data_IF_621546336341
#
_entry.id   IF_621546336341
#
_cell.length_a   1.000
_cell.length_b   1.000
_cell.length_c   1.000
_cell.angle_alpha   90.00
_cell.angle_beta   90.00
_cell.angle_gamma   90.00
#
_symmetry.space_group_name_H-M   'P 1'
#
loop_
_entity.id
_entity.type
_entity.pdbx_description
1 polymer ?
#
# COMPACT_ATOMS: atom_id res chain seq x y z
N UNK A 1 24.35 -19.78 -7.84
CA UNK A 1 23.53 -19.77 -8.73
C UNK A 1 23.74 -21.37 -8.52
N UNK A 2 22.04 -22.08 -8.52
CA UNK A 2 21.15 -23.16 -8.03
C UNK A 2 20.64 -23.54 -9.23
N UNK A 3 20.88 -24.98 -9.53
CA UNK A 3 19.83 -25.76 -10.70
C UNK A 3 18.86 -26.62 -10.10
N UNK A 4 18.14 -26.80 -10.64
CA UNK A 4 17.19 -27.64 -10.13
C UNK A 4 17.53 -29.18 -9.97
N UNK A 5 17.31 -30.02 -8.93
CA UNK A 5 17.91 -31.53 -8.23
C UNK A 5 17.26 -32.68 -9.48
N UNK A 6 15.81 -31.91 -10.14
CA UNK A 6 15.22 -32.86 -10.81
C UNK A 6 15.47 -32.61 -12.04
N UNK A 7 16.03 -31.38 -12.64
CA UNK A 7 15.93 -31.80 -14.24
C UNK A 7 16.91 -31.30 -14.92
N UNK A 8 17.93 -30.48 -14.06
CA UNK A 8 19.03 -29.91 -14.23
C UNK A 8 19.03 -28.09 -14.81
N UNK A 9 18.13 -28.09 -14.78
CA UNK A 9 17.91 -26.56 -15.47
C UNK A 9 18.32 -25.60 -14.05
N UNK A 10 18.63 -24.13 -15.07
CA UNK A 10 18.66 -23.01 -14.20
C UNK A 10 17.74 -22.57 -13.07
N UNK A 11 18.32 -22.47 -12.57
CA UNK A 11 16.80 -21.55 -11.36
C UNK A 11 16.75 -20.45 -11.60
N UNK A 12 16.14 -19.71 -11.97
CA UNK A 12 16.14 -18.21 -12.02
C UNK A 12 15.32 -17.93 -10.33
N UNK A 13 15.96 -16.47 -10.09
CA UNK A 13 15.71 -16.29 -8.83
C UNK A 13 14.53 -14.60 -9.02
N UNK A 14 13.85 -14.39 -8.60
CA UNK A 14 12.85 -13.32 -8.57
C UNK A 14 12.71 -13.19 -7.08
N UNK A 15 12.10 -11.49 -6.82
CA UNK A 15 12.14 -10.83 -5.75
C UNK A 15 12.84 -11.27 -4.78
N UNK A 16 12.38 -10.71 -3.75
CA UNK A 16 13.06 -11.17 -1.93
C UNK A 16 12.29 -12.31 -1.26
N UNK A 17 13.27 -12.86 -0.54
CA UNK A 17 12.69 -13.76 0.48
C UNK A 17 12.08 -12.86 1.53
N UNK A 18 10.34 -12.90 1.26
CA UNK A 18 9.60 -12.28 2.22
C UNK A 18 8.81 -13.65 3.02
N UNK A 19 8.21 -13.57 3.83
CA UNK A 19 8.17 -14.55 4.84
C UNK A 19 6.75 -14.83 4.49
N UNK A 20 6.35 -16.33 4.17
CA UNK A 20 4.80 -16.35 3.41
C UNK A 20 3.34 -15.73 4.59
N UNK A 21 4.19 -16.11 5.45
CA UNK A 21 3.28 -15.60 6.80
C UNK A 21 2.81 -14.68 7.20
N UNK A 22 3.63 -13.46 6.65
CA UNK A 22 3.17 -12.05 6.68
C UNK A 22 1.79 -12.16 5.87
N UNK A 23 2.01 -12.79 4.89
CA UNK A 23 0.25 -12.59 3.75
C UNK A 23 -0.54 -13.71 4.34
N UNK A 24 -0.67 -14.69 4.93
CA UNK A 24 -0.97 -16.01 5.46
C UNK A 24 -1.63 -15.95 6.62
N UNK A 25 -0.68 -15.54 8.11
CA UNK A 25 -0.47 -15.66 9.02
C UNK A 25 -0.01 -16.85 9.35
N UNK A 26 0.75 -17.57 10.62
CA UNK A 26 1.59 -18.66 10.90
C UNK A 26 0.05 -20.22 11.08
N UNK A 27 -1.11 -19.64 10.63
CA UNK A 27 -2.04 -21.08 10.98
C UNK A 27 -2.89 -20.92 9.77
N UNK A 28 -2.50 -19.89 8.71
CA UNK A 28 -3.45 -19.73 7.45
C UNK A 28 -4.77 -19.15 7.89
N UNK A 29 -4.86 -18.21 8.77
CA UNK A 29 -6.03 -17.88 9.46
C UNK A 29 -6.26 -16.12 8.92
N UNK A 30 -5.51 -15.14 8.40
CA UNK A 30 -5.29 -14.50 7.27
C UNK A 30 -5.96 -14.17 5.66
N UNK A 31 -7.03 -13.73 5.47
CA UNK A 31 -7.42 -13.40 4.16
C UNK A 31 -6.44 -12.62 3.39
N UNK A 32 -5.66 -12.83 2.22
CA UNK A 32 -4.56 -11.70 1.86
C UNK A 32 -5.52 -10.67 1.28
N UNK A 33 -4.84 -9.45 1.17
CA UNK A 33 -4.83 -8.63 0.58
C UNK A 33 -4.34 -9.06 -1.23
N UNK A 34 -5.04 -8.74 -2.10
CA UNK A 34 -4.87 -8.90 -4.02
C UNK A 34 -4.86 -7.92 -4.34
N UNK A 35 -3.91 -7.18 -4.56
CA UNK A 35 -3.61 -6.10 -5.33
C UNK A 35 -3.01 -6.39 -6.96
N UNK A 36 -3.73 -5.81 -7.66
CA UNK A 36 -3.47 -5.96 -9.05
C UNK A 36 -2.71 -5.43 -10.07
N UNK A 37 -2.22 -4.98 -10.72
CA UNK A 37 -1.82 -3.79 -11.07
C UNK A 37 -1.81 -3.44 -12.61
N UNK A 38 -2.83 -2.78 -13.21
CA UNK A 38 -2.77 -3.00 -14.74
C UNK A 38 -2.84 -1.95 -15.28
N UNK A 39 -2.33 -1.65 -16.63
CA UNK A 39 -2.68 -0.11 -17.48
C UNK A 39 -3.90 0.02 -16.80
N UNK A 40 -3.81 1.66 -16.20
CA UNK A 40 -5.05 2.10 -15.98
C UNK A 40 -6.25 2.95 -17.29
N UNK A 41 -5.71 2.70 -18.83
CA UNK A 41 -6.50 2.74 -20.10
C UNK A 41 -7.46 0.87 -19.99
N UNK A 42 -6.32 -0.04 -19.16
CA UNK A 42 -6.94 -1.27 -19.53
C UNK A 42 -7.68 -1.79 -18.30
N UNK A 43 -7.54 -0.84 -17.08
CA UNK A 43 -8.40 -1.57 -16.23
C UNK A 43 -9.91 -1.81 -15.84
N UNK A 44 -10.54 -1.15 -16.56
CA UNK A 44 -12.29 -1.75 -17.46
C UNK A 44 -12.14 -2.58 -17.59
N UNK A 45 -11.13 -3.30 -18.45
CA UNK A 45 -11.34 -4.23 -19.33
C UNK A 45 -11.23 -5.65 -18.28
N UNK A 46 -10.12 -5.32 -17.09
CA UNK A 46 -9.61 -6.00 -16.24
C UNK A 46 -10.73 -6.61 -14.86
N UNK A 47 -11.65 -5.05 -15.04
CA UNK A 47 -12.97 -5.38 -14.06
C UNK A 47 -13.59 -6.02 -14.82
N UNK A 48 -14.24 -5.93 -15.86
CA UNK A 48 -14.98 -6.71 -16.55
C UNK A 48 -14.85 -8.55 -17.17
N UNK A 49 -13.56 -8.68 -17.07
CA UNK A 49 -13.15 -9.83 -16.87
C UNK A 49 -13.51 -10.65 -15.89
N UNK A 50 -13.47 -10.08 -14.53
CA UNK A 50 -13.89 -10.97 -13.17
C UNK A 50 -15.26 -11.73 -13.47
N UNK A 51 -16.13 -11.00 -13.84
CA UNK A 51 -17.62 -11.33 -14.57
C UNK A 51 -17.62 -12.36 -15.11
N UNK A 52 -16.49 -12.75 -15.94
CA UNK A 52 -16.55 -13.74 -17.07
C UNK A 52 -15.82 -15.13 -16.19
N UNK A 53 -14.79 -14.98 -14.73
CA UNK A 53 -14.50 -15.75 -14.29
C UNK A 53 -15.16 -16.33 -13.12
N UNK A 54 -16.16 -15.26 -12.67
CA UNK A 54 -16.43 -15.98 -11.48
C UNK A 54 -17.82 -15.70 -11.18
N UNK A 55 -18.91 -15.35 -12.60
CA UNK A 55 -19.79 -14.95 -12.87
C UNK A 55 -20.76 -13.88 -12.56
N UNK A 56 -21.66 -13.49 -13.15
CA UNK A 56 -22.15 -11.57 -13.74
C UNK A 56 -23.01 -11.46 -12.08
N UNK A 57 -23.24 -12.46 -11.26
CA UNK A 57 -24.29 -12.33 -10.54
C UNK A 57 -23.31 -12.37 -8.99
N UNK A 58 -22.13 -12.62 -9.10
CA UNK A 58 -21.10 -12.75 -7.82
C UNK A 58 -20.00 -11.69 -7.43
N UNK A 59 -20.13 -10.99 -8.67
CA UNK A 59 -19.03 -9.73 -8.63
C UNK A 59 -19.51 -8.53 -8.33
N UNK A 60 -18.77 -7.82 -7.76
CA UNK A 60 -19.58 -6.50 -7.36
C UNK A 60 -18.54 -5.38 -7.03
N UNK A 61 -18.61 -3.98 -7.51
CA UNK A 61 -17.94 -3.11 -6.91
C UNK A 61 -18.06 -3.05 -5.38
N UNK A 62 -16.66 -2.95 -4.75
CA UNK A 62 -16.65 -2.69 -3.54
C UNK A 62 -16.94 -0.96 -2.93
N UNK A 63 -18.15 -0.93 -2.08
CA UNK A 63 -18.87 0.11 -1.49
C UNK A 63 -17.78 0.68 -0.79
N UNK A 64 -17.90 2.26 -0.77
CA UNK A 64 -17.06 3.28 0.58
C UNK A 64 -17.91 3.78 0.80
N UNK A 65 -17.88 4.38 2.57
CA UNK A 65 -18.77 4.90 3.27
C UNK A 65 -17.92 6.13 3.94
N UNK A 66 -18.03 7.73 3.08
CA UNK A 66 -17.73 8.73 3.05
C UNK A 66 -18.38 9.31 4.39
N UNK A 67 -17.34 9.57 6.22
CA UNK A 67 -17.65 10.38 6.57
C UNK A 67 -16.95 11.57 7.41
N UNK A 68 -17.47 12.19 8.09
CA UNK A 68 -17.08 13.66 8.32
C UNK A 68 -15.89 13.72 9.29
N UNK A 69 -15.11 14.55 8.54
CA UNK A 69 -13.72 14.03 8.86
C UNK A 69 -13.34 15.15 9.83
N UNK A 70 -12.95 15.50 10.89
CA UNK A 70 -12.86 16.27 12.02
C UNK A 70 -12.34 18.09 11.75
N UNK A 71 -11.73 18.11 11.11
CA UNK A 71 -11.29 19.60 10.37
C UNK A 71 -12.98 20.12 9.49
N UNK A 72 -13.45 19.23 8.64
CA UNK A 72 -15.04 19.24 8.14
C UNK A 72 -15.51 19.73 9.43
N UNK A 73 -15.89 18.45 10.18
CA UNK A 73 -17.17 18.98 11.60
C UNK A 73 -16.76 20.19 12.39
N UNK A 74 -15.63 20.59 12.43
CA UNK A 74 -14.98 21.65 12.86
C UNK A 74 -15.64 23.08 12.28
N UNK A 75 -15.53 23.33 10.42
CA UNK A 75 -15.70 24.25 10.15
C UNK A 75 -17.80 24.03 10.52
N UNK A 76 -18.12 23.27 9.64
CA UNK A 76 -19.56 23.19 10.45
C UNK A 76 -19.93 23.53 11.66
N UNK A 77 -19.21 23.46 12.92
CA UNK A 77 -19.84 23.58 14.07
C UNK A 77 -19.65 24.80 14.32
N UNK A 78 -18.41 25.82 13.60
CA UNK A 78 -18.21 26.76 13.90
C UNK A 78 -18.74 27.92 12.69
N UNK A 79 -19.08 27.53 11.67
CA UNK A 79 -20.06 27.41 10.61
C UNK A 79 -21.55 27.61 10.96
N UNK A 80 -22.08 26.77 11.88
CA UNK A 80 -23.48 27.22 12.57
C UNK A 80 -23.57 28.17 13.69
N UNK A 81 -22.32 27.98 14.80
CA UNK A 81 -22.63 28.87 15.78
C UNK A 81 -22.47 30.35 15.37
N UNK A 82 -21.64 30.73 14.30
CA UNK A 82 -21.50 32.37 13.80
C UNK A 82 -22.71 32.82 13.04
N UNK A 83 -23.20 31.55 12.51
CA UNK A 83 -24.72 32.02 11.79
C UNK A 83 -25.99 32.58 12.76
N UNK A 84 -25.44 31.60 14.17
CA UNK A 84 -26.81 31.72 14.91
C UNK A 84 -26.59 32.76 15.94
N UNK A 85 -25.42 33.55 15.77
CA UNK A 85 -24.45 34.40 16.42
C UNK A 85 -24.48 34.41 17.96
N UNK A 86 -24.16 33.13 18.09
CA UNK A 86 -24.13 32.20 19.09
C UNK A 86 -22.02 32.05 19.72
N UNK A 87 -21.61 32.28 20.75
CA UNK A 87 -20.21 32.25 21.33
C UNK A 87 -20.26 31.37 21.84
N UNK A 88 -19.15 30.11 21.86
CA UNK A 88 -18.91 29.28 22.41
C UNK A 88 -17.57 29.17 22.77
N UNK A 89 -16.82 28.57 24.06
CA UNK A 89 -15.98 28.12 24.74
C UNK A 89 -15.56 27.43 23.36
N UNK A 90 -13.81 27.31 23.05
CA UNK A 90 -12.88 26.08 22.58
C UNK A 90 -13.50 24.79 22.88
N UNK A 91 -13.00 24.81 24.36
CA UNK A 91 -13.73 22.97 24.40
C UNK A 91 -15.19 22.85 24.44
N UNK A 92 -15.97 23.50 24.06
CA UNK A 92 -17.65 22.93 24.05
C UNK A 92 -17.74 23.16 22.51
N UNK A 93 -17.08 23.87 21.62
CA UNK A 93 -16.50 23.34 20.43
C UNK A 93 -16.04 22.07 20.22
N UNK A 94 -14.85 22.18 20.85
CA UNK A 94 -13.95 20.92 20.31
C UNK A 94 -15.16 19.35 20.73
N UNK A 95 -16.37 19.47 21.58
CA UNK A 95 -17.15 18.88 21.85
C UNK A 95 -18.04 18.26 21.63
N UNK A 96 -18.62 19.29 20.57
CA UNK A 96 -19.80 19.46 19.18
C UNK A 96 -18.63 18.70 18.24
N UNK A 97 -17.77 19.18 17.59
CA UNK A 97 -16.75 18.86 16.94
C UNK A 97 -16.85 17.34 17.01
N UNK A 98 -16.18 16.64 18.00
CA UNK A 98 -16.30 15.29 18.17
C UNK A 98 -17.39 14.40 17.97
N UNK A 99 -18.47 15.32 18.41
CA UNK A 99 -20.36 14.36 17.82
C UNK A 99 -20.34 14.43 16.56
N UNK A 100 -19.65 15.29 15.73
CA UNK A 100 -20.14 15.45 14.56
C UNK A 100 -18.91 14.75 13.91
N UNK A 101 -17.89 14.02 14.38
CA UNK A 101 -16.95 13.40 13.77
C UNK A 101 -17.26 11.85 13.69
N UNK A 102 -16.65 11.32 12.31
CA UNK A 102 -17.47 10.24 11.80
C UNK A 102 -18.66 10.23 11.48
N UNK A 103 -19.50 10.55 11.48
CA UNK A 103 -20.90 10.42 11.44
C UNK A 103 -20.65 10.44 9.67
N UNK A 104 -21.51 9.35 9.38
CA UNK A 104 -21.78 8.85 7.80
C UNK A 104 -22.16 9.34 7.13
N UNK A 105 -21.72 10.02 6.04
CA UNK A 105 -22.25 11.09 4.92
C UNK A 105 -22.54 11.15 3.94
N UNK A 106 -21.97 10.16 3.17
CA UNK A 106 -22.03 9.54 1.52
C UNK A 106 -21.61 8.30 1.50
N UNK A 107 -22.17 7.60 0.17
CA UNK A 107 -21.48 6.54 -0.37
C UNK A 107 -20.92 6.86 -1.27
N UNK A 108 -20.09 5.68 -2.13
CA UNK A 108 -19.08 5.67 -2.95
C UNK A 108 -18.56 4.34 -3.51
N UNK A 109 -18.54 4.48 -4.51
CA UNK A 109 -17.53 3.12 -5.18
C UNK A 109 -15.94 3.29 -4.94
N UNK A 110 -15.49 1.77 -4.04
CA UNK A 110 -13.45 1.97 -3.87
C UNK A 110 -13.57 1.61 -5.74
N UNK A 111 -12.00 2.74 -5.85
CA UNK A 111 -11.50 2.77 -7.29
C UNK A 111 -11.14 1.58 -8.02
N UNK A 112 -10.60 0.60 -7.43
CA UNK A 112 -10.14 -0.72 -7.76
C UNK A 112 -11.09 -2.08 -7.40
N UNK A 113 -11.39 -1.71 -6.31
CA UNK A 113 -11.92 -2.71 -5.12
C UNK A 113 -13.17 -4.06 -6.22
N UNK A 114 -13.10 -4.65 -6.27
CA UNK A 114 -13.86 -5.91 -6.71
C UNK A 114 -14.20 -7.28 -5.66
N UNK A 115 -15.22 -7.14 -4.99
CA UNK A 115 -15.92 -8.06 -4.15
C UNK A 115 -16.36 -9.29 -4.74
N UNK A 116 -16.00 -10.58 -4.57
CA UNK A 116 -16.10 -12.09 -5.10
C UNK A 116 -16.84 -12.41 -4.26
N UNK A 117 -18.19 -13.10 -4.34
CA UNK A 117 -19.01 -14.08 -3.48
C UNK A 117 -18.67 -15.40 -3.90
N UNK A 118 -18.50 -16.49 -2.98
CA UNK A 118 -18.73 -17.75 -3.20
C UNK A 118 -20.09 -17.89 -3.55
N UNK A 119 -19.72 -19.31 -4.74
CA UNK A 119 -20.70 -19.90 -5.60
C UNK A 119 -21.72 -20.11 -4.62
N UNK A 120 -21.85 -20.75 -3.49
CA UNK A 120 -22.56 -21.37 -3.45
C UNK A 120 -23.29 -20.50 -2.49
N UNK A 121 -22.98 -19.43 -1.97
CA UNK A 121 -23.77 -17.72 -1.03
C UNK A 121 -24.45 -16.99 -1.75
N UNK A 122 -25.23 -16.11 -1.65
CA UNK A 122 -25.56 -14.85 -2.33
C UNK A 122 -25.06 -13.64 -1.56
N UNK A 123 -25.09 -12.48 -2.16
CA UNK A 123 -24.45 -11.27 -1.96
C UNK A 123 -25.49 -10.72 -0.94
N UNK A 124 -26.97 -10.96 -0.90
CA UNK A 124 -27.42 -10.60 -0.21
C UNK A 124 -27.26 -11.22 1.33
N UNK A 125 -26.47 -12.05 1.47
CA UNK A 125 -26.52 -12.97 2.77
C UNK A 125 -25.30 -11.71 3.32
N UNK A 126 -24.22 -11.00 2.79
CA UNK A 126 -23.29 -10.14 3.08
C UNK A 126 -23.84 -8.95 3.27
N UNK A 127 -24.47 -7.93 2.53
CA UNK A 127 -24.50 -6.95 2.19
C UNK A 127 -25.91 -6.44 1.26
N UNK A 128 -26.63 -5.41 1.50
CA UNK A 128 -27.27 -4.62 0.37
C UNK A 128 -26.39 -4.42 -0.43
N UNK A 129 -26.88 -4.22 -1.87
CA UNK A 129 -26.67 -3.94 -2.79
C UNK A 129 -27.09 -2.62 -3.56
N UNK A 130 -26.39 -2.13 -4.53
CA UNK A 130 -26.82 -0.27 -4.79
C UNK A 130 -26.01 0.36 -5.94
N UNK A 131 -27.08 1.00 -7.18
CA UNK A 131 -26.12 1.42 -7.70
C UNK A 131 -26.01 3.07 -7.93
N UNK A 132 -24.47 2.64 -8.44
CA UNK A 132 -23.72 4.08 -7.98
C UNK A 132 -24.31 5.46 -8.41
N UNK A 133 -24.36 6.16 -7.36
CA UNK A 133 -24.84 7.63 -7.45
C UNK A 133 -26.36 7.54 -7.78
N UNK A 134 -27.04 6.40 -7.91
CA UNK A 134 -28.14 6.43 -7.94
C UNK A 134 -28.48 6.06 -9.50
N UNK A 135 -27.65 5.85 -10.16
CA UNK A 135 -27.58 5.49 -11.66
C UNK A 135 -27.83 4.08 -11.96
N UNK A 136 -29.69 3.84 -12.11
CA UNK A 136 -29.57 2.37 -13.05
C UNK A 136 -28.87 1.98 -14.20
N UNK A 137 -28.73 2.93 -14.89
CA UNK A 137 -28.02 2.45 -16.28
C UNK A 137 -26.65 2.12 -16.18
N UNK A 138 -25.84 2.13 -15.00
CA UNK A 138 -24.85 1.22 -14.34
C UNK A 138 -24.13 0.05 -14.66
N UNK A 139 -23.80 -0.20 -15.14
CA UNK A 139 -23.14 -1.87 -15.89
C UNK A 139 -22.41 -2.29 -14.17
N UNK A 140 -22.65 -1.83 -13.12
CA UNK A 140 -21.54 -2.44 -11.98
C UNK A 140 -22.47 -2.06 -10.95
N UNK A 141 -22.32 -2.86 -10.33
CA UNK A 141 -23.65 -2.95 -9.04
C UNK A 141 -22.87 -2.63 -7.62
N UNK A 142 -22.95 -1.63 -6.51
CA UNK A 142 -21.90 -1.55 -5.85
C UNK A 142 -22.58 -1.90 -4.20
N UNK A 143 -21.36 -2.47 -3.49
CA UNK A 143 -21.77 -2.92 -1.92
C UNK A 143 -22.37 -1.87 -1.32
N UNK A 144 -23.55 -2.19 -0.43
CA UNK A 144 -23.58 -0.72 0.64
C UNK A 144 -23.14 -0.67 1.61
N UNK A 145 -22.69 -1.97 1.89
CA UNK A 145 -21.55 -1.68 3.19
C UNK A 145 -20.56 -1.57 2.92
N UNK A 146 -19.59 -1.00 3.62
CA UNK A 146 -17.79 -0.65 3.28
C UNK A 146 -17.65 -1.87 3.44
N UNK A 147 -16.32 -2.14 3.16
CA UNK A 147 -15.67 -3.29 2.36
C UNK A 147 -15.36 -3.91 4.27
N UNK A 148 -14.65 -2.82 5.12
CA UNK A 148 -14.31 -3.25 6.39
C UNK A 148 -15.13 -4.05 7.29
N UNK A 149 -16.51 -3.78 6.58
CA UNK A 149 -17.32 -4.08 7.81
C UNK A 149 -17.97 -5.69 7.22
N UNK A 150 -17.06 -6.50 6.27
CA UNK A 150 -17.56 -8.07 5.88
C UNK A 150 -16.08 -8.22 4.87
N UNK A 151 -15.32 -8.06 5.39
CA UNK A 151 -14.04 -8.24 4.53
C UNK A 151 -13.42 -9.60 5.24
N UNK A 152 -13.92 -10.22 6.11
CA UNK A 152 -13.78 -11.29 6.75
C UNK A 152 -14.50 -12.77 6.07
N UNK A 153 -15.51 -11.80 5.44
CA UNK A 153 -16.55 -13.12 4.57
C UNK A 153 -16.52 -13.47 3.52
N UNK A 154 -15.68 -12.25 2.97
CA UNK A 154 -16.32 -12.14 1.11
C UNK A 154 -14.74 -11.89 0.59
N UNK A 155 -14.14 -12.08 -0.20
CA UNK A 155 -12.60 -11.89 -1.38
C UNK A 155 -12.47 -10.42 -2.01
N UNK A 156 -12.05 -9.93 -1.47
CA UNK A 156 -11.49 -8.76 -2.00
C UNK A 156 -10.37 -8.82 -3.44
N UNK A 157 -10.95 -8.22 -4.44
CA UNK A 157 -9.25 -7.98 -5.39
C UNK A 157 -9.52 -6.86 -5.78
N UNK A 158 -8.39 -6.03 -5.46
CA UNK A 158 -7.96 -5.01 -5.79
C UNK A 158 -7.18 -4.36 -7.28
N UNK A 159 -7.85 -4.09 -8.28
CA UNK A 159 -7.56 -3.77 -9.07
C UNK A 159 -7.21 -2.54 -9.86
N UNK A 160 -5.86 -2.21 -9.79
CA UNK A 160 -5.35 -0.94 -9.84
C UNK A 160 -5.05 -0.48 -10.97
N UNK A 161 -5.70 0.34 -11.45
CA UNK A 161 -5.25 1.29 -12.75
C UNK A 161 -4.05 2.52 -12.63
N UNK A 162 -2.46 2.09 -13.28
CA UNK A 162 -1.62 2.43 -12.93
C UNK A 162 -0.81 3.04 -13.77
N UNK A 163 -0.30 4.14 -14.84
CA UNK A 163 0.41 3.86 -15.63
C UNK A 163 1.71 3.39 -15.58
N UNK A 164 2.57 2.78 -14.97
CA UNK A 164 3.66 2.18 -14.73
C UNK A 164 3.54 0.79 -16.27
N UNK A 165 2.32 0.55 -15.95
CA UNK A 165 1.90 -0.82 -16.59
C UNK A 165 2.13 -0.86 -18.19
N UNK A 166 1.67 0.68 -18.33
CA UNK A 166 1.37 1.24 -19.45
C UNK A 166 2.99 1.64 -20.66
N UNK A 167 3.36 2.30 -19.44
CA UNK A 167 5.01 2.98 -19.99
C UNK A 167 5.94 1.75 -20.26
N UNK A 168 5.99 0.51 -18.88
CA UNK A 168 6.47 -0.63 -19.30
C UNK A 168 6.46 -1.51 -20.69
N UNK A 169 4.87 -1.20 -21.22
CA UNK A 169 4.19 -2.00 -22.29
C UNK A 169 4.65 -0.92 -23.43
N UNK A 170 4.82 0.36 -23.49
CA UNK A 170 5.06 0.75 -24.39
C UNK A 170 6.72 0.58 -25.12
N UNK A 171 7.26 0.65 -24.08
CA UNK A 171 9.03 0.49 -24.13
C UNK A 171 9.29 -0.81 -24.76
N UNK A 172 8.70 -1.99 -23.91
CA UNK A 172 8.60 -3.09 -24.78
C UNK A 172 8.01 -3.24 -25.95
N UNK A 173 6.97 -2.27 -26.43
CA UNK A 173 6.35 -2.31 -28.11
C UNK A 173 7.38 -1.69 -28.77
N UNK A 174 8.30 -0.67 -28.35
CA UNK A 174 9.41 0.57 -29.03
C UNK A 174 10.40 -0.25 -29.30
N UNK A 175 11.30 -1.62 -28.54
CA UNK A 175 12.47 -2.03 -28.05
C UNK A 175 12.41 -3.29 -28.69
N UNK A 176 11.07 -3.91 -28.48
CA UNK A 176 11.16 -5.54 -28.70
C UNK A 176 11.54 -5.96 -27.52
N UNK A 177 12.05 -5.77 -26.54
CA UNK A 177 12.82 -6.39 -25.48
C UNK A 177 11.67 -6.88 -24.56
N UNK A 178 11.24 -8.05 -23.98
CA UNK A 178 10.52 -8.48 -22.51
C UNK A 178 11.30 -7.79 -21.67
N UNK A 179 10.64 -7.00 -20.70
CA UNK A 179 11.03 -6.67 -19.24
C UNK A 179 11.46 -7.41 -18.25
N UNK A 180 10.55 -9.06 -18.27
CA UNK A 180 10.89 -9.90 -17.72
C UNK A 180 12.41 -10.52 -17.74
N UNK A 181 13.24 -10.00 -19.05
CA UNK A 181 14.87 -10.29 -18.54
C UNK A 181 15.45 -9.58 -18.63
N UNK A 182 15.48 -8.35 -18.49
CA UNK A 182 16.15 -7.31 -17.85
C UNK A 182 15.96 -7.70 -16.20
N UNK A 183 18.01 -7.75 -16.50
CA UNK A 183 18.36 -8.28 -14.85
C UNK A 183 17.81 -7.02 -13.80
N UNK A 184 18.04 -6.76 -12.67
CA UNK A 184 17.77 -5.87 -12.03
C UNK A 184 18.91 -5.58 -11.10
N UNK A 185 20.51 -5.83 -10.97
CA UNK A 185 21.79 -5.81 -11.01
C UNK A 185 22.44 -4.83 -11.85
N UNK A 186 21.90 -4.22 -12.95
CA UNK A 186 22.70 -4.13 -13.97
C UNK A 186 23.53 -2.16 -13.02
N UNK A 187 24.48 -2.40 -13.63
CA UNK A 187 25.21 -1.16 -12.65
C UNK A 187 24.87 0.29 -12.87
N UNK A 188 24.69 0.14 -14.54
CA UNK A 188 24.51 1.75 -15.53
C UNK A 188 23.18 2.12 -14.77
N UNK A 189 21.86 1.10 -14.29
CA UNK A 189 20.94 1.26 -14.29
C UNK A 189 21.27 1.74 -12.59
N UNK A 190 21.53 1.05 -11.57
CA UNK A 190 21.54 1.64 -9.98
C UNK A 190 22.23 2.56 -10.13
N UNK A 191 23.21 2.99 -11.15
CA UNK A 191 24.17 4.78 -10.77
C UNK A 191 23.25 6.04 -10.68
N UNK A 192 21.83 5.43 -11.53
CA UNK A 192 20.63 6.89 -11.69
C UNK A 192 20.11 7.30 -10.51
N UNK A 193 20.36 6.10 -9.41
CA UNK A 193 19.76 6.60 -8.37
C UNK A 193 21.04 7.30 -7.24
N UNK A 194 22.19 7.16 -7.49
CA UNK A 194 22.96 7.79 -6.89
C UNK A 194 23.93 9.36 -7.78
N UNK A 195 23.31 9.17 -8.68
CA UNK A 195 23.94 9.92 -9.75
C UNK A 195 23.30 10.24 -11.16
N UNK A 196 23.57 11.14 -11.82
CA UNK A 196 22.43 11.37 -13.36
C UNK A 196 23.50 10.87 -14.48
N UNK A 197 25.18 10.68 -14.17
CA UNK A 197 25.93 10.25 -15.21
C UNK A 197 25.73 9.77 -16.31
N UNK A 198 25.11 8.43 -15.61
CA UNK A 198 25.07 7.32 -17.17
C UNK A 198 23.45 7.45 -17.69
N UNK A 199 23.26 8.39 -17.56
CA UNK A 199 22.22 9.11 -18.73
C UNK A 199 22.69 10.27 -19.64
N UNK A 200 23.83 10.29 -19.65
CA UNK A 200 24.66 11.08 -20.18
C UNK A 200 24.48 12.68 -19.89
N UNK A 201 23.81 13.15 -18.71
CA UNK A 201 24.01 14.29 -18.32
C UNK A 201 24.81 14.77 -16.92
N UNK A 202 24.57 15.75 -16.60
CA UNK A 202 25.24 16.69 -15.20
C UNK A 202 24.17 16.83 -14.23
N UNK A 203 24.42 17.05 -13.06
CA UNK A 203 23.74 17.71 -12.08
C UNK A 203 23.08 19.10 -12.13
N UNK A 204 24.25 19.48 -13.22
CA UNK A 204 23.49 21.10 -13.55
C UNK A 204 23.02 21.27 -14.39
N UNK A 205 22.47 20.04 -16.09
CA UNK A 205 21.66 20.06 -16.50
C UNK A 205 20.07 19.87 -16.22
N UNK A 206 20.16 19.36 -15.00
CA UNK A 206 18.88 18.44 -14.60
C UNK A 206 18.38 19.37 -13.27
N UNK A 207 19.33 19.89 -12.72
CA UNK A 207 19.06 20.70 -11.23
C UNK A 207 19.01 19.20 -10.20
N UNK A 208 19.83 18.64 -10.33
CA UNK A 208 19.16 17.35 -9.43
C UNK A 208 20.58 16.22 -9.43
N UNK A 209 21.11 15.71 -8.29
CA UNK A 209 21.80 14.82 -8.23
C UNK A 209 21.50 13.39 -8.50
N UNK A 210 20.28 12.80 -8.60
CA UNK A 210 20.33 11.42 -8.98
C UNK A 210 19.42 11.24 -10.30
N UNK A 211 19.66 11.01 -11.21
CA UNK A 211 18.52 10.31 -12.43
C UNK A 211 17.24 10.16 -12.30
N UNK A 212 16.63 10.02 -11.40
CA UNK A 212 15.73 9.45 -10.91
C UNK A 212 14.15 10.07 -11.49
N UNK A 213 14.79 11.20 -11.94
CA UNK A 213 13.09 11.62 -12.22
C UNK A 213 11.78 11.31 -12.89
N UNK A 214 11.95 10.53 -13.72
CA UNK A 214 11.38 9.74 -14.21
C UNK A 214 11.02 8.18 -14.31
N UNK A 215 11.15 7.82 -12.89
CA UNK A 215 11.56 6.55 -11.94
C UNK A 215 10.04 6.77 -10.75
N UNK A 216 9.28 5.82 -11.25
CA UNK A 216 8.16 5.99 -10.15
C UNK A 216 8.42 5.99 -8.97
N UNK A 217 7.89 6.62 -7.90
CA UNK A 217 7.69 6.65 -6.30
C UNK A 217 9.36 7.27 -6.13
N UNK A 218 10.73 7.26 -6.94
CA UNK A 218 11.74 7.45 -6.85
C UNK A 218 12.01 8.86 -7.05
N UNK A 219 10.90 9.27 -8.25
CA UNK A 219 11.25 10.86 -8.40
C UNK A 219 10.75 11.98 -7.82
N UNK A 220 10.15 11.80 -6.39
CA UNK A 220 9.65 12.66 -5.83
C UNK A 220 10.67 13.40 -4.92
N UNK A 221 10.40 14.69 -4.12
CA UNK A 221 11.43 15.20 -3.95
C UNK A 221 12.02 14.56 -2.25
N UNK A 222 11.15 14.44 -1.89
CA UNK A 222 11.23 13.55 -0.50
C UNK A 222 12.14 11.99 -0.81
N UNK A 223 12.04 11.45 -1.97
CA UNK A 223 13.06 10.17 -2.07
C UNK A 223 13.94 10.47 -2.82
N UNK A 224 14.22 11.57 -3.83
CA UNK A 224 15.48 11.87 -4.09
C UNK A 224 16.38 12.49 -3.32
N UNK A 225 15.85 13.43 -2.01
CA UNK A 225 16.42 13.38 -0.85
C UNK A 225 16.90 12.46 -0.16
N UNK A 226 16.61 11.03 0.48
CA UNK A 226 16.48 9.69 1.01
C UNK A 226 17.58 9.08 -0.24
N UNK A 227 17.22 9.39 -1.27
CA UNK A 227 18.82 8.64 -2.46
C UNK A 227 20.33 9.40 -2.07
N UNK A 228 20.04 10.66 -1.81
CA UNK A 228 21.25 11.62 -1.61
C UNK A 228 21.46 11.22 -0.16
N UNK A 229 21.02 11.00 0.84
CA UNK A 229 21.54 10.44 2.33
C UNK A 229 22.06 9.05 1.85
N UNK A 230 21.67 8.14 1.28
CA UNK A 230 21.85 6.54 1.77
C UNK A 230 22.78 6.11 0.55
N UNK A 231 22.27 6.71 -0.91
CA UNK A 231 23.85 6.36 -2.03
C UNK A 231 23.13 5.12 -2.05
N UNK A 232 22.16 4.26 -2.58
CA UNK A 232 22.13 2.80 -2.94
C UNK A 232 22.68 2.03 -3.70
N UNK A 233 23.26 1.24 -3.58
CA UNK A 233 23.94 0.32 -4.73
C UNK A 233 23.35 -1.03 -5.42
N UNK A 234 22.41 -1.51 -4.53
CA UNK A 234 21.93 -2.77 -4.75
C UNK A 234 20.07 -2.50 -4.86
N UNK A 235 19.97 -3.65 -5.64
CA UNK A 235 18.47 -3.45 -5.17
C UNK A 235 17.57 -4.00 -4.15
N UNK A 236 18.20 -4.30 -3.13
CA UNK A 236 17.82 -5.14 -1.89
C UNK A 236 17.81 -3.37 -1.56
N UNK A 237 18.96 -2.93 -1.43
CA UNK A 237 18.53 -0.92 -0.61
C UNK A 237 17.54 -0.33 -1.05
N UNK A 238 17.06 -0.72 -2.29
CA UNK A 238 16.51 0.11 -2.79
C UNK A 238 14.72 -0.11 -2.65
N UNK A 239 14.24 -1.49 -2.36
CA UNK A 239 13.23 -2.11 -1.64
C UNK A 239 13.11 -1.60 0.06
N UNK A 240 14.68 -1.14 0.44
CA UNK A 240 14.31 -0.60 1.83
C UNK A 240 14.00 0.76 1.97
N UNK A 241 14.64 1.59 0.98
CA UNK A 241 14.45 2.99 0.81
C UNK A 241 12.68 2.90 0.47
N UNK A 242 11.84 2.03 -0.21
CA UNK A 242 10.85 1.67 -0.93
C UNK A 242 10.01 1.86 0.42
N UNK A 243 10.32 1.03 1.08
CA UNK A 243 9.37 0.94 2.35
C UNK A 243 9.65 1.34 3.19
N UNK A 244 11.19 2.40 3.77
CA UNK A 244 11.10 3.69 4.75
C UNK A 244 10.01 4.62 3.94
N UNK A 245 10.29 5.34 2.59
CA UNK A 245 9.31 6.24 1.81
C UNK A 245 8.03 6.12 2.15
N UNK A 246 7.52 5.05 3.18
CA UNK A 246 6.17 4.95 3.38
C UNK A 246 5.88 5.06 4.60
N UNK A 247 4.90 5.93 4.95
CA UNK A 247 4.22 5.43 6.18
C UNK A 247 4.72 7.10 6.76
N UNK A 248 3.91 7.52 8.00
CA UNK A 248 4.15 8.86 8.90
C UNK A 248 5.54 8.57 9.89
N UNK A 249 6.58 9.42 9.80
CA UNK A 249 7.37 9.74 10.75
C UNK A 249 8.51 8.39 10.75
N UNK A 250 8.32 7.44 9.82
CA UNK A 250 9.37 6.44 9.50
C UNK A 250 10.62 6.55 8.93
N UNK A 251 11.08 7.30 8.41
CA UNK A 251 11.99 8.31 7.62
C UNK A 251 12.54 9.49 8.82
N UNK A 252 12.23 10.39 8.25
CA UNK A 252 12.55 11.43 9.35
C UNK A 252 12.40 11.63 10.31
N UNK A 253 13.53 12.13 11.41
CA UNK A 253 13.64 12.25 12.65
C UNK A 253 13.70 10.45 13.50
N UNK A 254 13.77 9.06 12.38
CA UNK A 254 13.67 8.42 13.17
C UNK A 254 14.72 7.39 11.75
N UNK A 255 14.69 6.57 11.09
CA UNK A 255 16.07 5.47 10.94
C UNK A 255 16.72 6.43 10.01
N UNK A 256 16.33 8.22 9.47
CA UNK A 256 17.47 8.94 8.53
C UNK A 256 18.71 9.28 9.87
N UNK A 257 18.19 9.30 10.76
CA UNK A 257 18.80 10.00 12.35
C UNK A 257 19.98 8.54 12.64
N UNK A 258 19.49 7.70 12.82
CA UNK A 258 19.94 6.37 13.06
C UNK A 258 21.28 5.87 12.07
N UNK A 259 20.81 6.32 10.48
CA UNK A 259 21.73 6.28 9.57
C UNK A 259 23.48 7.31 9.35
N UNK A 260 22.27 8.25 9.64
CA UNK A 260 23.50 9.60 9.37
C UNK A 260 24.55 9.37 11.01
N UNK A 261 23.90 8.61 12.13
CA UNK A 261 24.98 8.85 13.25
C UNK A 261 25.62 7.86 13.34
N UNK A 262 25.53 6.94 12.13
CA UNK A 262 26.24 5.54 11.85
C UNK A 262 26.07 4.52 13.07
N UNK A 263 24.91 4.95 13.72
CA UNK A 263 24.25 3.59 14.74
C UNK A 263 23.88 2.46 13.64
N UNK A 264 23.55 2.25 12.55
CA UNK A 264 23.14 1.35 11.69
C UNK A 264 23.33 1.68 10.36
N UNK A 265 23.51 0.94 9.05
CA UNK A 265 23.56 1.13 7.94
C UNK A 265 22.07 0.80 7.20
N UNK A 266 21.96 0.98 5.54
CA UNK A 266 20.58 1.15 5.17
C UNK A 266 20.07 -0.25 4.76
N UNK A 267 21.34 -1.24 5.19
CA UNK A 267 21.04 -2.57 5.11
C UNK A 267 20.86 -3.30 6.28
N UNK A 268 20.80 -2.90 7.52
CA UNK A 268 20.76 -3.23 8.63
C UNK A 268 19.28 -2.69 9.65
N UNK A 269 19.04 -1.52 9.09
CA UNK A 269 17.67 -0.91 9.28
C UNK A 269 16.56 -1.71 8.95
N UNK A 270 15.56 -1.44 9.89
CA UNK A 270 14.71 -1.71 9.84
C UNK A 270 13.51 -0.95 8.88
N UNK A 271 13.01 -1.46 7.37
CA UNK A 271 12.76 -1.03 6.52
C UNK A 271 11.53 -1.46 5.99
N UNK A 272 11.23 -2.43 6.29
CA UNK A 272 9.75 -2.99 6.11
C UNK A 272 9.07 -3.53 7.56
N UNK A 273 7.80 -3.85 7.49
CA UNK A 273 6.79 -4.53 8.58
C UNK A 273 7.52 -6.03 8.71
N UNK A 274 8.05 -6.87 7.68
CA UNK A 274 8.19 -7.71 7.62
C UNK A 274 9.64 -7.85 8.53
N UNK A 275 10.66 -6.87 8.34
CA UNK A 275 11.52 -7.21 9.20
C UNK A 275 11.52 -7.39 10.77
N UNK A 276 10.46 -6.37 11.19
CA UNK A 276 9.76 -6.28 12.83
C UNK A 276 9.97 -7.49 13.17
N UNK A 277 8.87 -8.67 12.24
CA UNK A 277 8.41 -9.85 12.24
C UNK A 277 9.95 -10.46 12.35
N UNK A 278 10.54 -10.64 11.43
CA UNK A 278 12.01 -11.55 11.52
C UNK A 278 12.75 -11.41 12.80
N UNK A 279 13.09 -9.74 13.02
CA UNK A 279 13.67 -9.45 14.43
C UNK A 279 13.22 -9.85 15.12
N UNK A 280 11.73 -9.87 15.85
CA UNK A 280 11.42 -10.46 17.04
C UNK A 280 11.72 -11.59 16.96
N UNK A 281 11.36 -12.73 15.74
CA UNK A 281 11.50 -14.09 15.83
C UNK A 281 13.19 -14.03 16.23
N UNK A 282 13.94 -13.32 15.75
CA UNK A 282 15.52 -13.91 15.64
C UNK A 282 15.75 -13.19 17.54
N UNK A 283 15.16 -12.44 18.31
CA UNK A 283 15.16 -12.08 18.99
C UNK A 283 14.97 -13.04 20.31
N UNK A 284 14.23 -14.16 19.84
CA UNK A 284 13.49 -15.53 20.77
C UNK A 284 12.17 -14.94 20.83
N UNK A 285 11.32 -14.19 20.34
CA UNK A 285 10.00 -14.26 20.46
C UNK A 285 9.17 -15.13 19.59
N UNK A 286 7.86 -15.85 20.07
CA UNK A 286 7.26 -16.58 19.44
C UNK A 286 6.74 -16.12 18.10
N UNK A 287 6.54 -16.85 17.01
CA UNK A 287 6.51 -16.57 15.75
C UNK A 287 4.79 -15.78 15.30
N UNK A 288 4.28 -16.39 16.23
CA UNK A 288 2.44 -16.13 16.22
C UNK A 288 2.45 -14.24 16.75
N UNK A 289 3.50 -14.13 18.14
CA UNK A 289 3.62 -13.01 18.41
C UNK A 289 4.23 -12.40 18.39
N UNK A 290 5.29 -12.04 17.79
CA UNK A 290 5.85 -11.45 16.25
C UNK A 290 5.09 -10.96 15.46
N UNK A 291 4.44 -11.68 15.02
CA UNK A 291 3.66 -11.61 13.99
C UNK A 291 2.16 -10.46 13.80
N UNK A 292 1.81 -10.58 15.46
CA UNK A 292 1.01 -9.72 16.09
C UNK A 292 1.34 -8.35 16.50
N UNK A 293 2.41 -8.34 16.80
CA UNK A 293 3.37 -7.57 17.62
C UNK A 293 3.28 -6.31 16.09
N UNK A 294 4.33 -7.12 15.16
CA UNK A 294 4.21 -6.61 13.45
C UNK A 294 2.98 -5.51 13.13
N UNK A 295 2.13 -6.76 12.85
CA UNK A 295 0.72 -5.75 12.46
C UNK A 295 0.06 -5.08 13.68
N UNK A 296 0.43 -4.77 14.53
CA UNK A 296 0.13 -3.55 15.83
C UNK A 296 1.16 -2.74 15.51
N UNK A 297 2.30 -2.68 15.30
CA UNK A 297 3.19 -1.47 14.92
C UNK A 297 2.72 -1.05 13.51
N UNK A 298 2.24 -1.65 12.81
CA UNK A 298 1.73 -1.02 11.03
C UNK A 298 0.63 -0.78 11.15
N UNK A 299 -0.11 -0.55 12.65
CA UNK A 299 -1.61 -0.45 12.42
C UNK A 299 -0.94 1.00 13.23
N UNK A 300 -0.48 1.65 13.90
CA UNK A 300 -0.14 2.57 14.19
C UNK A 300 -0.43 2.10 16.00
N UNK A 301 -0.85 1.16 16.66
CA UNK A 301 -1.42 1.06 18.01
C UNK A 301 -0.13 0.95 18.59
N UNK A 302 0.17 1.86 19.91
CA UNK A 302 0.62 1.90 21.23
C UNK A 302 0.91 0.23 21.83
N UNK A 303 2.07 -0.17 21.79
CA UNK A 303 2.20 -1.38 22.51
C UNK A 303 1.41 -1.41 24.45
N UNK A 304 1.20 -0.18 24.57
CA UNK A 304 0.81 -0.45 26.24
C UNK A 304 0.26 -1.13 26.65
N UNK A 305 -0.99 -1.41 25.69
CA UNK A 305 -2.17 -2.56 26.27
C UNK A 305 -1.75 -3.91 26.04
N UNK A 306 0.20 -4.31 25.64
CA UNK A 306 0.00 -5.44 25.85
C UNK A 306 1.28 -6.12 26.52
N UNK A 307 1.78 -4.79 27.14
CA UNK A 307 3.24 -5.33 28.70
C UNK A 307 1.82 -5.51 29.82
N UNK A 308 0.69 -5.68 29.71
CA UNK A 308 0.51 -6.45 31.11
C UNK A 308 -0.22 -8.08 30.83
N UNK A 309 -0.22 -8.76 29.58
CA UNK A 309 -0.29 -9.92 29.08
C UNK A 309 1.15 -10.68 29.61
N UNK A 310 2.54 -9.87 28.41
CA UNK A 310 3.66 -10.68 29.35
C UNK A 310 3.58 -10.35 30.25
N UNK A 311 3.11 -10.15 31.52
CA UNK A 311 3.38 -10.58 33.07
C UNK A 311 2.76 -11.22 33.58
N UNK A 312 1.80 -12.01 32.70
CA UNK A 312 1.18 -12.68 33.68
C UNK A 312 2.03 -14.20 33.11
#
# INVERSE_FOLDING_TARGET
DKTCETCGGELIKEGQDIPFETFLGFKGDKVPDIDLNFSGEYQPHAHNYTKVLFGEDKVFRAGTIGTVAEKTAFGFVKGYLNDQGIHKRGAEIDRLVKGCTGVKRTTGQHPGGIIVVPDYMDIYDFTPIQYPADDQSASWMTTHFDFHSIHDNVLKLDILGHDDPTMIRMLQDLSGIDPKTIPVDDKETMQIFSSPASLGVTEEDILCKTGTFGVPEFGTGFVRQMLEDTKPTTFSELVQISGLSHGTDVWLGNAQELIRSGICDLSSVIGCRDDIMVYLMYAGLEPSMAFKTMESVRKGKRSEEHTSELQS
#
